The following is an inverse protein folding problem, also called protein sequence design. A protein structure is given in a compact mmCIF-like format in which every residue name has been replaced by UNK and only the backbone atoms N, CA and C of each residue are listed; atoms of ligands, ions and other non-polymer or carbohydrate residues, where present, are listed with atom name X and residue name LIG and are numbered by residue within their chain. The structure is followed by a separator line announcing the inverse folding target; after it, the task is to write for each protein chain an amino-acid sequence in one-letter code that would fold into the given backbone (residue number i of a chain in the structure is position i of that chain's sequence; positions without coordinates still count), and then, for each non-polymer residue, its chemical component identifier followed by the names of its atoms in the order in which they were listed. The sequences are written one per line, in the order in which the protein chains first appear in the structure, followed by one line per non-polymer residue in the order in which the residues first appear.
data_IF_679696075741
#
_entry.id   IF_679696075741
#
_cell.length_a   1.000
_cell.length_b   1.000
_cell.length_c   1.000
_cell.angle_alpha   90.00
_cell.angle_beta   90.00
_cell.angle_gamma   90.00
#
_symmetry.space_group_name_H-M   'P 1'
#
loop_
_entity.id
_entity.type
_entity.pdbx_description
1 polymer ?
#
# COMPACT_ATOMS: atom_id res chain seq x y z
N UNK A 1 -18.69 -18.14 5.28
CA UNK A 1 -18.43 -18.36 3.65
C UNK A 1 -17.52 -18.96 3.11
N UNK A 2 -17.61 -19.99 3.19
CA UNK A 2 -16.38 -20.39 2.36
C UNK A 2 -15.66 -20.65 0.74
N UNK A 3 -14.36 -19.64 0.67
CA UNK A 3 -14.24 -19.33 -0.54
C UNK A 3 -13.67 -20.82 -1.47
N UNK A 4 -14.24 -21.67 -2.74
CA UNK A 4 -13.56 -22.52 -2.96
C UNK A 4 -11.86 -22.00 -2.99
N UNK A 5 -11.32 -23.06 -2.43
CA UNK A 5 -9.87 -22.63 -3.01
C UNK A 5 -9.89 -23.16 -4.61
N UNK A 6 -9.72 -22.61 -4.97
CA UNK A 6 -9.13 -22.23 -6.85
C UNK A 6 -7.93 -23.51 -6.61
N UNK A 7 -8.39 -24.82 -7.77
CA UNK A 7 -7.47 -25.39 -8.92
C UNK A 7 -6.17 -24.59 -8.84
N UNK A 8 -5.18 -25.32 -8.80
CA UNK A 8 -4.12 -23.91 -8.61
C UNK A 8 -3.89 -23.50 -10.62
N UNK A 9 -4.14 -22.76 -10.56
CA UNK A 9 -4.59 -21.65 -12.20
C UNK A 9 -2.75 -21.14 -11.47
N UNK A 10 -2.20 -21.11 -12.64
CA UNK A 10 -0.82 -20.63 -12.61
C UNK A 10 -0.76 -18.96 -12.39
N UNK A 11 -0.13 -19.12 -11.38
CA UNK A 11 -0.25 -17.54 -11.18
C UNK A 11 0.34 -16.23 -11.72
N UNK A 12 -0.61 -15.63 -12.29
CA UNK A 12 0.18 -14.45 -13.12
C UNK A 12 1.37 -14.10 -12.78
N UNK A 13 2.37 -13.99 -13.77
CA UNK A 13 3.54 -13.95 -13.69
C UNK A 13 3.84 -12.13 -13.35
N UNK A 14 4.96 -12.23 -12.51
CA UNK A 14 5.40 -10.90 -11.38
C UNK A 14 6.40 -10.22 -12.23
N UNK A 15 6.79 -9.06 -13.04
CA UNK A 15 8.04 -8.56 -13.26
C UNK A 15 9.07 -8.12 -12.69
N UNK A 16 10.07 -8.57 -12.09
CA UNK A 16 11.11 -8.40 -11.64
C UNK A 16 11.51 -6.95 -11.97
N UNK A 17 11.36 -6.21 -11.07
CA UNK A 17 11.75 -4.50 -11.30
C UNK A 17 13.36 -4.21 -10.77
N UNK A 18 13.31 -5.05 -9.35
CA UNK A 18 15.02 -4.04 -8.90
C UNK A 18 14.70 -5.15 -7.94
N UNK A 19 16.26 -5.74 -7.88
CA UNK A 19 17.02 -6.28 -6.50
C UNK A 19 17.53 -5.45 -5.62
N UNK A 20 17.30 -5.45 -4.11
CA UNK A 20 18.29 -4.26 -3.41
C UNK A 20 18.99 -5.18 -2.26
N UNK A 21 20.17 -5.71 -2.14
CA UNK A 21 20.32 -6.23 -0.82
C UNK A 21 19.21 -7.71 -0.64
N UNK A 22 18.42 -7.75 0.49
CA UNK A 22 17.74 -9.00 0.86
C UNK A 22 16.51 -8.20 0.28
N UNK A 23 16.05 -7.41 -0.41
CA UNK A 23 14.52 -7.26 -0.92
C UNK A 23 14.60 -7.56 -2.73
N UNK A 24 13.53 -8.03 -2.72
CA UNK A 24 13.06 -7.86 -4.37
C UNK A 24 11.74 -6.95 -4.06
N UNK A 25 11.85 -6.35 -5.87
CA UNK A 25 11.08 -5.52 -5.55
C UNK A 25 10.25 -6.14 -7.37
N UNK A 26 8.78 -6.31 -7.19
CA UNK A 26 8.06 -7.19 -7.83
C UNK A 26 6.58 -6.34 -8.71
N UNK A 27 6.52 -5.90 -9.53
CA UNK A 27 4.99 -5.28 -9.98
C UNK A 27 4.37 -6.56 -10.99
N UNK A 28 2.77 -6.70 -10.30
CA UNK A 28 1.93 -6.97 -11.38
C UNK A 28 1.13 -6.22 -12.06
N UNK A 29 1.32 -6.07 -13.99
CA UNK A 29 1.16 -4.80 -14.42
C UNK A 29 -0.34 -4.83 -14.79
N UNK A 30 -1.08 -3.69 -14.72
CA UNK A 30 -2.05 -3.07 -14.99
C UNK A 30 -2.21 -1.88 -16.05
N UNK A 31 -3.29 -2.27 -16.98
CA UNK A 31 -3.31 -1.01 -17.63
C UNK A 31 -3.73 0.16 -17.18
N UNK A 32 -4.85 0.26 -16.37
CA UNK A 32 -5.04 1.96 -15.73
C UNK A 32 -6.17 1.38 -14.13
N UNK A 33 -6.10 2.00 -13.65
CA UNK A 33 -7.61 1.60 -12.34
C UNK A 33 -8.83 2.27 -12.90
N UNK A 34 -9.66 2.14 -12.27
CA UNK A 34 -9.84 0.93 -11.65
C UNK A 34 -10.06 -0.44 -12.98
N UNK A 35 -9.34 -1.35 -12.28
CA UNK A 35 -8.94 -2.57 -12.80
C UNK A 35 -9.83 -3.65 -13.56
N UNK A 36 -9.44 -4.26 -14.82
CA UNK A 36 -10.26 -5.38 -15.03
C UNK A 36 -10.37 -6.41 -14.36
N UNK A 37 -11.65 -7.40 -14.71
CA UNK A 37 -11.61 -8.18 -13.80
C UNK A 37 -10.24 -9.20 -13.63
N UNK A 38 -9.68 -9.88 -14.35
CA UNK A 38 -8.81 -10.64 -15.02
C UNK A 38 -7.62 -10.46 -14.01
N UNK A 39 -6.98 -8.87 -14.03
CA UNK A 39 -6.28 -7.87 -12.78
C UNK A 39 -6.61 -8.23 -11.56
N UNK A 40 -8.20 -8.04 -11.36
CA UNK A 40 -8.20 -8.32 -9.89
C UNK A 40 -7.98 -9.96 -9.46
N UNK A 41 -8.50 -10.68 -10.34
CA UNK A 41 -8.08 -12.07 -9.73
C UNK A 41 -6.58 -12.43 -9.14
N UNK A 42 -6.27 -12.33 -10.56
CA UNK A 42 -4.32 -12.33 -10.08
C UNK A 42 -4.06 -11.62 -9.16
N UNK A 43 -4.28 -10.67 -8.80
CA UNK A 43 -4.26 -9.58 -7.74
C UNK A 43 -4.46 -10.43 -6.12
N UNK A 44 -5.50 -10.59 -6.08
CA UNK A 44 -5.68 -11.18 -5.08
C UNK A 44 -5.33 -12.68 -5.11
N UNK A 45 -4.88 -13.32 -5.92
CA UNK A 45 -4.30 -14.80 -6.11
C UNK A 45 -2.83 -14.47 -5.33
N UNK A 46 -1.81 -13.19 -5.63
CA UNK A 46 -0.69 -12.85 -5.31
C UNK A 46 -1.19 -12.25 -3.36
N UNK A 47 -2.16 -11.49 -3.39
CA UNK A 47 -2.61 -11.36 -1.83
C UNK A 47 -2.43 -12.59 -1.15
N UNK A 48 -2.84 -13.40 -1.44
CA UNK A 48 -3.56 -14.67 -0.66
C UNK A 48 -1.82 -15.24 -0.34
N UNK A 49 -1.09 -15.53 -1.48
CA UNK A 49 0.32 -15.84 -1.62
C UNK A 49 1.16 -15.01 -0.36
N UNK A 50 0.99 -13.75 0.05
CA UNK A 50 1.42 -12.89 0.60
C UNK A 50 1.08 -13.24 2.13
N UNK A 51 -0.50 -13.59 2.13
CA UNK A 51 -1.27 -13.66 3.29
C UNK A 51 -0.89 -15.16 3.90
N UNK A 52 -0.18 -16.54 2.95
CA UNK A 52 0.01 -18.00 3.47
C UNK A 52 1.54 -17.63 3.86
N UNK A 53 2.41 -17.03 2.87
CA UNK A 53 3.31 -16.39 3.21
C UNK A 53 4.17 -16.17 4.65
N UNK A 54 3.24 -14.75 5.24
CA UNK A 54 3.35 -14.01 5.48
C UNK A 54 2.03 -14.07 6.77
N UNK A 55 1.23 -15.28 6.89
CA UNK A 55 0.11 -14.80 7.66
C UNK A 55 0.11 -16.21 8.52
N UNK A 56 0.67 -17.78 7.71
CA UNK A 56 0.31 -18.87 8.68
C UNK A 56 1.08 -19.04 10.25
N UNK A 57 2.07 -18.35 10.75
CA UNK A 57 2.74 -18.49 12.17
C UNK A 57 1.72 -17.37 13.21
N UNK A 58 0.25 -16.75 12.83
CA UNK A 58 -0.69 -16.66 13.90
C UNK A 58 0.55 -15.30 14.40
N UNK A 59 1.43 -14.89 14.01
CA UNK A 59 2.56 -13.84 14.90
C UNK A 59 2.26 -12.74 13.74
N UNK A 60 2.14 -12.19 12.59
CA UNK A 60 1.99 -11.84 11.67
C UNK A 60 0.85 -10.84 11.54
N UNK A 61 1.44 -9.64 11.36
CA UNK A 61 0.01 -8.53 11.30
C UNK A 61 0.29 -7.96 10.03
N UNK A 62 -1.08 -8.27 9.34
CA UNK A 62 -1.29 -7.10 8.09
C UNK A 62 -2.00 -5.76 8.18
N UNK A 63 -1.21 -4.71 8.18
CA UNK A 63 -1.67 -3.72 7.91
C UNK A 63 -2.47 -2.87 6.63
N UNK A 64 -3.52 -2.10 6.53
CA UNK A 64 -4.18 -1.72 5.48
C UNK A 64 -4.45 -0.23 5.92
N UNK A 65 -4.16 0.51 4.62
CA UNK A 65 -3.82 1.77 4.48
C UNK A 65 -5.03 2.56 3.14
N UNK A 66 -5.68 3.13 3.58
CA UNK A 66 -7.00 4.11 2.34
C UNK A 66 -5.93 4.96 1.41
N UNK A 67 -6.18 5.24 0.33
CA UNK A 67 -5.42 6.58 0.16
C UNK A 67 -6.45 7.34 0.06
N UNK A 68 -6.90 8.68 0.63
CA UNK A 68 -8.03 9.45 0.96
C UNK A 68 -7.98 10.44 -0.43
N UNK A 69 -7.32 10.44 -1.21
CA UNK A 69 -6.98 11.01 -2.29
C UNK A 69 -7.71 10.40 -3.17
N UNK A 70 -7.66 9.35 -3.61
CA UNK A 70 -7.84 8.14 -4.28
C UNK A 70 -9.98 8.00 -4.43
N UNK A 71 -10.12 8.15 -2.74
CA UNK A 71 -11.49 7.90 -2.39
C UNK A 71 -12.40 8.18 -3.19
N UNK A 72 -12.77 8.96 -4.22
CA UNK A 72 -13.29 9.86 -5.02
C UNK A 72 -13.54 8.56 -6.21
N UNK A 73 -12.91 7.48 -6.26
CA UNK A 73 -12.73 6.82 -7.92
C UNK A 73 -13.55 5.02 -7.80
N UNK A 74 -14.37 5.16 -8.42
CA UNK A 74 -15.55 3.56 -8.23
C UNK A 74 -14.53 2.57 -8.43
N UNK A 75 -15.26 1.63 -7.27
CA UNK A 75 -16.00 1.42 -6.73
C UNK A 75 -15.80 1.75 -5.17
N UNK A 76 -14.73 2.74 -4.81
CA UNK A 76 -14.69 2.88 -3.53
C UNK A 76 -15.48 3.72 -2.40
N UNK A 77 -16.29 4.75 -2.87
CA UNK A 77 -17.03 5.51 -1.75
C UNK A 77 -18.09 4.43 -1.58
N UNK A 78 -18.93 3.56 -2.24
CA UNK A 78 -19.42 2.55 -2.18
C UNK A 78 -19.00 1.70 -1.46
N UNK A 79 -18.18 0.95 -1.82
CA UNK A 79 -17.34 -0.19 -0.89
C UNK A 79 -17.44 0.80 0.75
N UNK A 80 -17.00 1.53 0.94
CA UNK A 80 -16.81 2.07 2.13
C UNK A 80 -17.63 2.80 3.10
N UNK A 81 -18.68 3.28 2.33
CA UNK A 81 -19.74 3.20 3.35
C UNK A 81 -20.53 2.51 3.78
N UNK A 82 -20.95 1.32 2.64
CA UNK A 82 -21.17 -0.37 3.46
C UNK A 82 -20.42 -0.94 4.60
N UNK A 83 -19.21 -0.33 4.29
CA UNK A 83 -18.34 -1.17 4.98
C UNK A 83 -17.41 -0.64 6.52
N UNK A 84 -17.61 0.90 6.38
CA UNK A 84 -17.10 1.64 7.43
C UNK A 84 -17.11 1.44 8.94
N UNK A 85 -18.62 0.52 9.08
CA UNK A 85 -18.74 0.62 10.43
C UNK A 85 -17.95 -0.91 10.42
N UNK A 86 -17.54 -1.74 9.97
CA UNK A 86 -16.88 -2.81 9.84
C UNK A 86 -15.36 -2.34 9.55
N UNK A 87 -14.99 -1.95 9.14
CA UNK A 87 -13.59 -1.34 8.60
C UNK A 87 -13.09 -0.44 10.08
N UNK A 88 -14.05 0.47 10.58
CA UNK A 88 -13.33 1.08 11.97
C UNK A 88 -11.99 1.70 11.46
N UNK A 89 -12.28 3.15 10.35
CA UNK A 89 -11.48 3.04 9.93
C UNK A 89 -10.66 4.72 10.70
N UNK A 90 -8.98 4.63 10.91
CA UNK A 90 -8.53 5.84 11.15
C UNK A 90 -7.79 6.28 10.75
N UNK A 91 -7.70 7.88 10.63
CA UNK A 91 -7.35 8.93 9.92
C UNK A 91 -5.99 9.23 10.45
N UNK A 92 -4.80 9.23 9.09
CA UNK A 92 -3.46 9.61 9.84
C UNK A 92 -2.92 9.84 8.47
N UNK A 93 -1.48 10.29 8.60
CA UNK A 93 -0.68 11.17 7.51
C UNK A 93 0.04 9.89 6.63
N UNK A 94 0.03 9.86 5.25
CA UNK A 94 0.91 9.38 4.81
C UNK A 94 2.45 10.19 3.83
N UNK A 95 3.57 9.95 3.95
CA UNK A 95 4.74 11.00 3.82
C UNK A 95 5.59 9.91 2.53
N UNK A 96 5.26 10.22 1.76
CA UNK A 96 6.39 10.30 0.61
C UNK A 96 7.80 10.30 0.96
N UNK A 97 8.28 9.20 0.68
CA UNK A 97 9.68 9.51 1.56
C UNK A 97 10.84 10.00 0.32
N UNK A 98 10.60 10.28 -0.83
CA UNK A 98 10.85 11.03 -1.85
C UNK A 98 10.60 12.28 -2.14
N UNK A 99 9.78 12.32 -1.55
CA UNK A 99 9.58 13.96 -1.61
C UNK A 99 9.41 14.80 -0.63
N UNK A 100 9.40 16.42 -0.63
CA UNK A 100 8.86 17.21 0.24
C UNK A 100 8.28 16.89 1.39
N UNK A 101 8.38 17.09 2.42
CA UNK A 101 7.38 16.48 3.44
C UNK A 101 5.92 17.83 3.69
N UNK A 102 4.85 16.74 3.99
CA UNK A 102 3.57 17.92 3.65
C UNK A 102 3.56 19.08 4.70
N UNK A 103 3.18 20.49 3.92
CA UNK A 103 3.41 21.59 3.93
C UNK A 103 2.24 21.98 3.90
N UNK A 104 1.55 23.43 4.73
CA UNK A 104 0.18 24.09 4.26
C UNK A 104 0.18 24.76 3.04
N UNK A 105 -1.04 25.04 2.28
CA UNK A 105 -0.51 25.43 0.78
C UNK A 105 -0.32 26.94 0.89
N UNK A 106 0.90 27.59 0.87
CA UNK A 106 1.01 28.64 0.56
C UNK A 106 0.10 29.32 -1.40
N UNK A 107 0.21 30.38 -1.13
CA UNK A 107 -0.90 31.37 -2.66
C UNK A 107 0.23 30.39 -3.76
N UNK A 108 1.75 30.37 -3.82
CA UNK A 108 1.67 29.85 -5.05
C UNK A 108 1.51 28.32 -5.47
N UNK A 109 1.42 27.37 -4.28
CA UNK A 109 1.25 26.02 -4.18
C UNK A 109 -0.04 26.07 -4.56
N UNK A 110 -1.50 26.53 -4.45
CA UNK A 110 -2.65 26.59 -4.66
C UNK A 110 -2.68 27.28 -5.83
N UNK A 111 -1.74 28.07 -6.57
CA UNK A 111 -2.37 28.59 -7.90
C UNK A 111 -1.65 27.60 -8.87
N UNK A 112 -0.39 26.71 -8.56
CA UNK A 112 0.17 25.65 -9.39
C UNK A 112 -1.34 24.58 -9.44
N UNK A 113 -1.46 24.39 -7.66
CA UNK A 113 -2.58 22.79 -8.08
C UNK A 113 -3.90 23.24 -8.85
N UNK A 114 -4.33 24.65 -8.92
CA UNK A 114 -4.88 24.94 -9.52
C UNK A 114 -4.99 24.40 -11.15
N UNK A 115 -3.93 25.52 -11.87
CA UNK A 115 -3.41 25.40 -13.13
C UNK A 115 -2.95 23.60 -13.70
N UNK A 116 -2.62 23.12 -12.53
CA UNK A 116 -2.53 21.20 -12.92
C UNK A 116 -3.90 20.72 -13.23
N UNK A 117 -5.27 21.26 -12.22
CA UNK A 117 -6.39 20.95 -12.91
C UNK A 117 -6.83 21.17 -13.98
N UNK A 118 -6.35 22.49 -14.30
CA UNK A 118 -7.21 23.01 -15.46
C UNK A 118 -6.54 22.39 -17.16
N UNK A 119 -5.65 21.70 -16.74
CA UNK A 119 -4.65 20.99 -17.69
C UNK A 119 -5.12 19.56 -17.77
N UNK A 120 -6.00 19.28 -16.45
CA UNK A 120 -6.40 17.51 -16.75
C UNK A 120 -5.10 16.93 -15.76
N UNK A 121 -4.16 17.49 -15.16
CA UNK A 121 -3.13 16.63 -14.59
C UNK A 121 -3.85 16.21 -12.99
N UNK A 122 -3.08 15.47 -12.31
CA UNK A 122 -3.36 14.78 -10.86
C UNK A 122 -3.15 16.28 -10.35
N UNK A 123 -3.58 17.05 -9.13
CA UNK A 123 -3.09 18.21 -8.83
C UNK A 123 -1.71 17.55 -7.28
N UNK A 124 -0.90 18.66 -7.11
CA UNK A 124 -0.01 18.42 -5.93
C UNK A 124 -1.12 18.58 -4.93
N UNK A 125 -0.96 17.71 -3.66
CA UNK A 125 -1.60 17.79 -2.39
C UNK A 125 -0.82 18.41 -1.13
N UNK A 126 -1.53 19.34 -0.33
CA UNK A 126 -0.36 19.31 1.01
C UNK A 126 -0.09 18.58 1.55
N UNK A 127 -0.86 17.39 1.57
CA UNK A 127 -0.77 16.29 2.47
C UNK A 127 -1.55 15.01 2.08
N UNK A 128 -1.06 13.66 1.98
CA UNK A 128 -1.16 12.28 1.52
C UNK A 128 -1.97 12.17 2.50
N UNK A 129 -3.38 12.14 2.97
CA UNK A 129 -4.13 11.54 4.37
C UNK A 129 -4.51 10.43 3.88
N UNK A 130 -4.31 9.08 4.87
CA UNK A 130 -4.83 7.70 4.82
C UNK A 130 -5.52 7.08 6.12
N UNK A 131 -6.28 6.64 5.93
CA UNK A 131 -7.21 5.45 6.52
C UNK A 131 -6.49 4.39 6.79
N UNK A 132 -6.35 4.23 8.17
CA UNK A 132 -6.21 2.84 8.81
C UNK A 132 -7.21 2.20 9.07
N UNK A 133 -7.57 0.65 8.07
CA UNK A 133 -8.63 0.19 8.90
C UNK A 133 -8.36 -1.00 10.11
N UNK A 134 -8.85 -0.31 10.99
CA UNK A 134 -8.71 -0.60 12.60
C UNK A 134 -9.75 -2.01 12.40
N UNK A 135 -10.03 -2.91 11.83
CA UNK A 135 -10.81 -4.18 12.29
C UNK A 135 -10.05 -5.18 12.66
N UNK A 136 -10.49 -6.29 13.04
CA UNK A 136 -10.09 -7.46 13.40
C UNK A 136 -9.50 -7.91 11.79
N UNK A 137 -8.35 -8.85 12.10
CA UNK A 137 -7.60 -9.79 10.97
C UNK A 137 -8.24 -9.67 9.94
N UNK A 138 -9.36 -10.77 10.57
CA UNK A 138 -10.07 -11.33 9.12
C UNK A 138 -10.84 -10.67 8.40
N UNK A 139 -11.74 -9.34 8.86
CA UNK A 139 -11.98 -8.39 8.34
C UNK A 139 -11.44 -7.15 7.82
N UNK A 140 -9.86 -7.37 7.65
CA UNK A 140 -8.90 -6.57 6.90
C UNK A 140 -8.49 -6.92 5.61
N UNK A 141 -8.46 -8.48 6.14
CA UNK A 141 -7.89 -9.28 4.96
C UNK A 141 -9.17 -9.14 4.12
N UNK A 142 -10.45 -9.73 4.39
CA UNK A 142 -11.79 -9.14 3.61
C UNK A 142 -11.66 -7.65 3.08
N UNK A 143 -11.27 -6.95 3.78
CA UNK A 143 -11.39 -5.50 3.09
C UNK A 143 -10.31 -5.51 1.88
N UNK A 144 -9.68 -5.70 1.91
CA UNK A 144 -7.84 -6.09 0.84
C UNK A 144 -8.75 -6.80 -0.14
N UNK A 145 -9.62 -8.03 -0.16
CA UNK A 145 -9.94 -8.63 -1.20
C UNK A 145 -11.05 -7.72 -2.15
N UNK A 146 -11.85 -6.83 -1.68
CA UNK A 146 -12.87 -5.95 -1.81
C UNK A 146 -12.43 -4.71 -2.42
N UNK A 147 -11.15 -4.08 -2.22
CA UNK A 147 -10.13 -3.06 -2.42
C UNK A 147 -9.33 -3.64 -3.58
N UNK A 148 -9.13 -4.60 -4.17
CA UNK A 148 -7.70 -4.71 -5.00
C UNK A 148 -8.80 -4.96 -6.39
N UNK A 149 -7.79 -3.93 -7.45
CA UNK A 149 -8.57 -3.27 -8.26
C UNK A 149 -8.49 -1.66 -8.50
N UNK A 150 -8.56 -1.08 -7.17
CA UNK A 150 -9.49 0.26 -7.44
C UNK A 150 -8.16 1.09 -7.35
N UNK A 151 -6.75 0.82 -7.14
CA UNK A 151 -5.64 1.90 -6.89
C UNK A 151 -5.20 2.47 -5.53
N UNK A 152 -6.52 2.17 -4.72
CA UNK A 152 -6.56 3.12 -3.16
C UNK A 152 -5.74 2.69 -2.08
N UNK A 153 -5.65 1.11 -2.27
CA UNK A 153 -5.15 0.55 -1.12
C UNK A 153 -3.45 0.43 -1.21
N UNK A 154 -2.71 -0.11 -0.07
CA UNK A 154 -1.09 -0.19 0.65
C UNK A 154 -1.58 -0.91 2.01
N UNK A 155 -0.79 -2.27 1.79
CA UNK A 155 -0.72 -3.29 2.64
C UNK A 155 0.82 -3.51 2.73
N UNK A 156 0.65 -4.05 4.47
CA UNK A 156 2.08 -3.77 5.12
C UNK A 156 2.01 -5.52 6.24
N UNK A 157 2.80 -6.28 5.80
CA UNK A 157 2.66 -7.29 6.71
C UNK A 157 3.91 -7.43 7.39
N UNK A 158 3.94 -7.57 8.65
CA UNK A 158 4.77 -7.99 9.66
C UNK A 158 4.63 -8.45 11.04
N UNK A 159 5.59 -9.20 11.60
CA UNK A 159 5.51 -9.60 12.91
C UNK A 159 5.34 -8.38 13.93
N UNK A 160 5.87 -6.79 13.64
CA UNK A 160 5.38 -6.13 14.56
C UNK A 160 3.80 -5.91 14.41
N UNK A 161 3.32 -5.28 15.57
CA UNK A 161 2.10 -5.13 15.46
C UNK A 161 1.87 -3.23 14.95
N UNK A 162 0.76 -2.92 14.96
CA UNK A 162 0.65 -1.59 14.72
C UNK A 162 1.26 -0.58 15.80
N UNK A 163 1.30 -0.92 16.55
CA UNK A 163 1.58 0.20 17.80
C UNK A 163 3.65 0.28 17.38
N UNK A 164 3.72 -0.88 17.40
CA UNK A 164 4.87 -0.72 17.22
C UNK A 164 5.68 -0.39 16.17
N UNK A 165 5.13 -0.65 15.14
CA UNK A 165 4.98 -0.12 13.23
C UNK A 165 5.04 1.40 13.53
N UNK A 166 3.86 1.97 13.98
CA UNK A 166 3.97 3.16 14.06
C UNK A 166 4.66 4.10 14.67
N UNK A 167 5.21 3.71 15.97
CA UNK A 167 6.05 3.93 16.66
C UNK A 167 7.46 4.37 15.75
N UNK A 168 7.91 2.90 15.12
CA UNK A 168 8.98 3.31 14.50
C UNK A 168 8.53 4.85 12.69
N UNK A 169 7.74 4.34 12.58
CA UNK A 169 7.80 4.97 11.30
C UNK A 169 7.17 6.43 12.15
N UNK A 170 6.73 6.66 12.61
CA UNK A 170 6.66 7.94 13.83
C UNK A 170 8.76 8.38 13.93
N UNK A 171 9.32 8.06 14.58
CA UNK A 171 10.39 7.97 14.69
C UNK A 171 11.30 8.82 13.74
N UNK A 172 11.05 7.78 12.35
CA UNK A 172 11.54 7.71 10.90
C UNK A 172 11.01 9.51 10.07
N UNK A 173 9.73 9.70 10.70
CA UNK A 173 9.06 10.87 9.48
C UNK A 173 9.27 12.20 10.28
N UNK A 174 8.46 12.19 11.23
CA UNK A 174 7.94 13.07 12.30
C UNK A 174 9.45 14.17 12.33
N UNK A 175 10.55 14.14 12.17
CA UNK A 175 11.77 14.86 12.40
C UNK A 175 11.41 15.58 10.45
N UNK A 176 11.28 14.93 9.89
CA UNK A 176 11.01 15.83 8.47
C UNK A 176 10.01 16.65 8.17
N UNK A 177 9.02 16.32 8.88
CA UNK A 177 7.60 17.49 9.11
C UNK A 177 7.55 18.71 10.05
N UNK A 178 7.73 19.82 9.27
CA UNK A 178 8.23 21.07 9.92
C UNK A 178 7.24 21.96 10.53
N UNK A 179 5.86 21.36 9.69
CA UNK A 179 4.57 22.41 9.85
C UNK A 179 3.77 21.83 10.77
N UNK A 180 3.57 22.81 12.29
CA UNK A 180 2.75 22.06 13.23
C UNK A 180 1.51 21.61 12.94
N UNK A 181 0.86 22.23 11.92
CA UNK A 181 -0.43 21.59 11.43
C UNK A 181 -0.34 20.09 11.20
N UNK A 182 0.69 19.39 10.37
CA UNK A 182 0.89 17.58 10.56
C UNK A 182 1.43 17.19 11.48
N UNK A 183 1.88 17.79 12.59
CA UNK A 183 2.83 16.93 13.94
C UNK A 183 1.64 16.58 14.90
N UNK A 184 0.45 16.64 14.21
CA UNK A 184 -0.09 16.15 15.71
C UNK A 184 -1.13 15.28 15.03
N UNK A 185 -0.50 14.28 14.06
CA UNK A 185 -1.74 13.58 13.09
C UNK A 185 -1.06 12.03 14.51
N UNK A 186 -2.28 11.22 14.46
CA UNK A 186 -2.58 9.54 15.60
C UNK A 186 -1.38 8.61 14.43
N UNK A 187 -0.90 8.60 13.27
CA UNK A 187 0.17 7.79 13.18
C UNK A 187 0.90 8.59 11.82
N UNK A 188 2.20 8.35 11.19
CA UNK A 188 2.87 8.50 10.15
C UNK A 188 2.86 7.28 9.74
N UNK A 189 2.43 7.23 8.18
CA UNK A 189 2.75 5.55 7.55
C UNK A 189 4.07 6.28 5.77
N UNK A 190 4.99 5.35 5.91
CA UNK A 190 6.34 5.95 4.95
C UNK A 190 5.04 5.41 3.59
N UNK A 191 4.96 6.46 2.39
CA UNK A 191 4.62 6.19 1.19
C UNK A 191 5.80 5.67 0.38
N UNK A 192 5.82 4.94 -0.90
CA UNK A 192 7.13 4.42 -1.68
C UNK A 192 6.32 4.43 -2.74
N UNK A 193 7.44 5.52 -3.37
CA UNK A 193 7.15 6.08 -4.56
C UNK A 193 7.87 4.67 -5.75
N UNK A 194 7.65 4.28 -7.14
CA UNK A 194 8.20 3.23 -7.69
C UNK A 194 9.82 3.81 -8.14
N UNK A 195 9.53 5.20 -8.04
CA UNK A 195 11.36 5.84 -8.51
C UNK A 195 12.28 5.72 -7.00
N UNK A 196 11.49 6.05 -5.77
CA UNK A 196 11.91 5.72 -4.13
C UNK A 196 12.88 4.24 -4.39
N UNK A 197 11.52 3.65 -4.10
CA UNK A 197 11.82 2.09 -4.05
C UNK A 197 12.86 1.29 -5.37
N UNK A 198 13.21 1.81 -6.56
CA UNK A 198 14.09 1.43 -7.61
C UNK A 198 15.51 2.34 -7.11
N UNK A 199 15.45 3.57 -6.30
CA UNK A 199 16.84 3.96 -6.37
C UNK A 199 17.14 3.71 -4.83
N UNK A 200 16.64 3.39 -3.66
CA UNK A 200 16.74 3.02 -2.67
C UNK A 200 18.03 1.93 -2.36
N UNK A 201 18.67 2.71 -1.48
CA UNK A 201 19.76 1.27 -0.91
C UNK A 201 19.48 0.31 0.29
N UNK A 202 19.72 -0.80 0.18
CA UNK A 202 19.06 -1.76 1.36
C UNK A 202 18.73 -1.27 2.95
N UNK A 203 19.57 -0.44 2.96
CA UNK A 203 19.98 0.22 4.36
C UNK A 203 18.39 1.71 4.65
N UNK A 204 17.95 1.71 3.23
CA UNK A 204 17.08 2.71 2.96
C UNK A 204 15.69 1.95 3.10
N UNK A 205 15.65 0.81 2.66
CA UNK A 205 14.67 -0.04 2.20
C UNK A 205 14.25 -0.60 3.88
N UNK A 206 15.35 -1.14 4.61
CA UNK A 206 14.94 -1.20 5.86
C UNK A 206 14.51 -0.45 6.40
N UNK A 207 15.27 0.89 6.60
CA UNK A 207 14.63 2.03 7.38
C UNK A 207 12.92 2.20 7.09
N UNK A 208 12.85 2.37 5.65
CA UNK A 208 11.61 3.19 5.46
C UNK A 208 10.39 1.54 5.56
N UNK A 209 10.87 0.18 5.70
CA UNK A 209 9.58 -0.83 6.23
C UNK A 209 9.69 -0.92 7.68
N UNK A 210 10.18 -0.25 8.39
CA UNK A 210 9.93 0.03 9.76
C UNK A 210 9.80 -1.36 10.44
N UNK A 211 10.48 -2.47 9.70
CA UNK A 211 10.57 -4.25 10.70
C UNK A 211 9.00 -4.70 10.34
N UNK A 212 8.53 -4.06 9.05
CA UNK A 212 7.33 -4.77 8.03
C UNK A 212 8.47 -5.60 7.10
N UNK A 213 8.13 -6.77 6.91
CA UNK A 213 8.63 -8.38 6.26
C UNK A 213 7.86 -8.08 4.64
N UNK A 214 6.91 -7.14 4.15
CA UNK A 214 6.28 -7.11 3.29
C UNK A 214 5.39 -6.34 3.27
N UNK A 215 5.50 -5.24 2.00
CA UNK A 215 4.59 -4.14 1.01
C UNK A 215 4.10 -4.34 0.33
N UNK A 216 2.71 -4.25 -0.34
CA UNK A 216 2.24 -3.87 -1.39
C UNK A 216 1.19 -2.89 -1.66
N UNK A 217 1.10 -2.04 -2.89
CA UNK A 217 0.58 -0.90 -2.98
C UNK A 217 0.06 -1.21 -4.70
N UNK A 218 -1.44 -0.79 -5.00
CA UNK A 218 -1.87 -0.34 -6.16
C UNK A 218 -1.63 1.03 -6.41
N UNK A 219 -0.54 1.08 -7.49
CA UNK A 219 0.59 2.05 -7.94
C UNK A 219 -0.16 2.71 -9.47
N UNK A 220 -0.94 3.58 -10.03
CA UNK A 220 -1.17 4.17 -10.89
C UNK A 220 -0.02 4.45 -11.01
N UNK A 221 1.11 5.26 -10.70
CA UNK A 221 2.63 5.74 -11.18
C UNK A 221 3.28 5.01 -11.53
N UNK A 222 3.02 3.77 -11.21
CA UNK A 222 4.06 2.18 -11.35
C UNK A 222 2.77 1.59 -12.59
N UNK A 223 1.90 1.54 -12.86
CA UNK A 223 1.16 0.76 -13.82
C UNK A 223 0.98 -0.51 -13.50
N UNK A 224 0.37 -0.49 -11.99
CA UNK A 224 0.25 -2.00 -11.43
C UNK A 224 0.31 -2.07 -10.09
N UNK A 225 0.29 -2.87 -9.66
CA UNK A 225 0.24 -3.55 -8.31
C UNK A 225 2.18 -3.99 -7.93
N UNK A 226 2.63 -3.39 -7.36
CA UNK A 226 3.56 -3.19 -6.73
C UNK A 226 3.95 -4.20 -5.24
N UNK A 227 4.78 -4.85 -5.49
CA UNK A 227 5.28 -6.08 -4.36
C UNK A 227 6.73 -5.65 -3.82
N UNK A 228 6.84 -5.47 -2.59
CA UNK A 228 8.62 -5.37 -2.10
C UNK A 228 8.35 -6.61 -0.88
N UNK A 229 9.16 -7.25 -1.49
CA UNK A 229 9.30 -8.64 -0.09
C UNK A 229 10.96 -9.39 0.00
N UNK A 230 11.13 -10.01 0.81
CA UNK A 230 12.46 -10.72 0.94
C UNK A 230 13.08 -11.59 -0.01
N UNK A 231 14.21 -11.62 0.03
CA UNK A 231 15.00 -12.79 -1.50
C UNK A 231 14.33 -13.93 -1.59
N UNK A 232 13.53 -14.46 -2.31
CA UNK A 232 13.31 -15.59 -2.32
C UNK A 232 11.58 -15.77 -1.34
N UNK A 233 11.49 -14.71 -0.73
CA UNK A 233 9.61 -14.97 -0.21
C UNK A 233 9.13 -15.23 -1.21
N UNK A 234 8.94 -14.45 -2.59
CA UNK A 234 7.87 -14.93 -3.71
C UNK A 234 8.34 -16.27 -4.32
N UNK A 235 8.07 -17.70 -3.93
CA UNK A 235 8.28 -18.80 -4.50
C UNK A 235 7.09 -18.95 -5.33
N UNK A 236 7.02 -19.11 -6.65
CA UNK A 236 6.29 -20.06 -7.46
C UNK A 236 5.57 -21.08 -7.05
N UNK A 237 4.67 -21.25 -6.59
CA UNK A 237 4.17 -22.79 -6.00
C UNK A 237 4.90 -23.92 -6.85
N UNK A 238 6.28 -24.31 -6.79
CA UNK A 238 6.34 -25.67 -7.60
C UNK A 238 5.34 -26.41 -7.99
N UNK A 239 4.83 -27.48 -8.59
CA UNK A 239 3.72 -28.13 -8.97
C UNK A 239 4.17 -29.34 -8.13
N UNK A 240 3.63 -29.77 -7.05
CA UNK A 240 3.70 -30.87 -6.65
C UNK A 240 2.70 -31.96 -7.61
N UNK A 241 3.62 -32.24 -8.41
CA UNK A 241 3.48 -33.99 -9.32
C UNK A 241 2.62 -34.12 -8.63
N UNK A 242 1.74 -34.79 -8.33
CA UNK A 242 0.79 -35.90 -7.36
C UNK A 242 1.32 -37.18 -8.40
#
# INVERSE_FOLDING_TARGET
MTWPVASPQELAPLELLAETGKWQLHRLPNAAFPSSKTYVEHARQWHTVLDEQFGCTGLIHLEVFLHVWRMSEPPIPTLYRENTRLWKPSLGLGVWVDRPAPAPWTRESFMDASASLLLGEEPPLSAYKLLRLDAAPGARASAVQQLLGSGCATCFWGVADFNSFSERTAQLLLPTITSPTYRGERFYIPLLSPAALLSATPAQLDEWMCGMGAYAQESPDAGGLLILSPNGSIHRPERREE
#
